data_IF_605728136717
#
_entry.id   IF_605728136717
#
_cell.length_a   1.000
_cell.length_b   1.000
_cell.length_c   1.000
_cell.angle_alpha   90.00
_cell.angle_beta   90.00
_cell.angle_gamma   90.00
#
_symmetry.space_group_name_H-M   'P 1'
#
loop_
_entity.id
_entity.type
_entity.pdbx_description
1 polymer ?
#
# COMPACT_ATOMS: atom_id res chain seq x y z
N UNK A 1 -6.95 -6.90 11.12
CA UNK A 1 -7.18 -6.02 11.69
C UNK A 1 -6.38 -4.66 12.13
N UNK A 2 -5.56 -4.76 10.98
CA UNK A 2 -4.51 -3.60 10.35
C UNK A 2 -5.03 -2.35 10.04
N UNK A 3 -5.81 -2.22 8.57
CA UNK A 3 -6.90 -0.97 8.75
C UNK A 3 -7.75 -0.46 9.62
N UNK A 4 -8.31 -1.21 10.03
CA UNK A 4 -9.72 -0.61 10.94
C UNK A 4 -8.74 0.10 11.80
N UNK A 5 -7.64 -0.62 12.67
CA UNK A 5 -6.63 0.01 13.75
C UNK A 5 -5.97 1.66 13.11
N UNK A 6 -6.25 1.59 11.91
CA UNK A 6 -5.33 2.42 10.96
C UNK A 6 -6.76 3.55 10.89
N UNK A 7 -7.90 3.06 10.33
CA UNK A 7 -8.79 3.62 10.47
C UNK A 7 -9.22 4.65 11.60
N UNK A 8 -9.30 3.91 12.84
CA UNK A 8 -10.06 4.16 14.17
C UNK A 8 -9.26 5.18 14.95
N UNK A 9 -7.87 4.93 14.61
CA UNK A 9 -6.36 6.19 15.00
C UNK A 9 -6.39 7.31 13.83
N UNK A 10 -7.01 7.37 12.79
CA UNK A 10 -7.25 8.33 11.60
C UNK A 10 -8.28 9.43 12.10
N UNK A 11 -9.40 8.62 12.75
CA UNK A 11 -10.96 9.08 12.82
C UNK A 11 -10.96 9.90 14.14
N UNK A 12 -10.06 9.59 14.90
CA UNK A 12 -10.00 9.95 16.05
C UNK A 12 -8.99 10.78 15.92
N UNK A 13 -7.87 11.26 15.51
CA UNK A 13 -6.74 12.32 15.94
C UNK A 13 -7.29 13.53 15.17
N UNK A 14 -8.23 13.41 13.38
CA UNK A 14 -8.49 13.84 12.52
C UNK A 14 -9.70 14.61 12.73
N UNK A 15 -10.87 14.21 13.97
CA UNK A 15 -11.96 14.21 14.08
C UNK A 15 -13.33 13.95 12.88
N UNK A 16 -12.76 12.64 12.09
CA UNK A 16 -13.62 12.33 11.27
C UNK A 16 -13.90 11.16 11.48
N UNK A 17 -15.87 10.90 10.66
CA UNK A 17 -16.29 9.94 11.50
C UNK A 17 -16.35 9.03 10.13
N UNK A 18 -17.27 7.89 9.75
CA UNK A 18 -17.67 7.33 8.36
C UNK A 18 -16.42 6.53 8.53
N UNK A 19 -16.56 5.95 7.03
CA UNK A 19 -15.19 4.63 6.43
C UNK A 19 -14.03 5.27 5.79
N UNK A 20 -12.90 5.06 6.69
CA UNK A 20 -11.86 5.63 5.69
C UNK A 20 -11.34 4.72 4.42
N UNK A 21 -11.43 3.34 4.87
CA UNK A 21 -11.23 2.81 3.66
C UNK A 21 -12.20 2.31 2.95
N UNK A 22 -12.47 2.82 1.54
CA UNK A 22 -13.89 1.74 0.93
C UNK A 22 -14.26 0.40 0.89
N UNK A 23 -12.81 0.02 0.66
CA UNK A 23 -12.79 -1.72 -0.27
C UNK A 23 -11.85 -2.68 1.48
N UNK A 24 -11.80 -3.17 1.23
CA UNK A 24 -11.12 -4.82 1.82
C UNK A 24 -9.72 -4.45 1.30
N UNK A 25 -8.67 -4.69 2.30
CA UNK A 25 -7.14 -4.97 1.69
C UNK A 25 -7.44 -5.75 0.53
N UNK A 26 -6.41 -5.68 -0.60
CA UNK A 26 -6.50 -6.57 -1.19
C UNK A 26 -5.03 -6.29 -2.12
N UNK A 27 -4.24 -7.59 -2.00
CA UNK A 27 -3.11 -7.69 -2.74
C UNK A 27 -2.65 -8.34 -3.80
N UNK A 28 -2.67 -7.48 -5.35
CA UNK A 28 -2.70 -8.27 -6.43
C UNK A 28 -0.92 -9.09 -6.09
N UNK A 29 -0.95 -10.28 -6.75
CA UNK A 29 0.67 -10.64 -6.87
C UNK A 29 1.36 -9.68 -8.05
N UNK A 30 2.42 -9.46 -8.48
CA UNK A 30 3.24 -8.90 -9.36
C UNK A 30 4.41 -10.10 -10.06
N UNK A 31 4.39 -10.78 -10.66
CA UNK A 31 5.07 -11.99 -11.28
C UNK A 31 5.79 -11.90 -12.17
N UNK A 32 6.61 -10.40 -12.47
CA UNK A 32 7.75 -10.54 -13.09
C UNK A 32 8.44 -8.61 -12.95
N UNK A 33 9.46 -8.30 -13.11
CA UNK A 33 10.17 -7.23 -13.06
C UNK A 33 9.31 -6.18 -13.68
N UNK A 34 9.19 -6.36 -14.93
CA UNK A 34 8.83 -5.41 -15.57
C UNK A 34 7.48 -4.76 -15.21
N UNK A 35 6.64 -5.57 -14.86
CA UNK A 35 5.43 -5.57 -13.75
C UNK A 35 5.62 -4.69 -13.04
N UNK A 36 6.36 -4.89 -12.28
CA UNK A 36 6.71 -4.49 -10.37
C UNK A 36 7.03 -2.94 -10.83
N UNK A 37 8.29 -2.94 -12.00
CA UNK A 37 8.31 -1.45 -12.61
C UNK A 37 6.92 -0.34 -13.05
N UNK A 38 6.13 -1.27 -13.94
CA UNK A 38 5.13 -0.63 -14.21
C UNK A 38 4.35 -0.36 -13.03
N UNK A 39 3.93 -0.89 -12.13
CA UNK A 39 3.63 -0.42 -10.75
C UNK A 39 4.00 0.73 -10.12
N UNK A 40 5.42 0.81 -10.10
CA UNK A 40 6.18 1.83 -9.39
C UNK A 40 5.78 3.05 -10.44
N UNK A 41 6.25 2.67 -11.70
CA UNK A 41 5.49 4.03 -12.68
C UNK A 41 4.20 4.44 -12.32
N UNK A 42 3.03 3.60 -12.63
CA UNK A 42 1.75 3.87 -12.24
C UNK A 42 1.77 4.82 -10.72
N UNK A 43 2.10 4.22 -9.61
CA UNK A 43 2.40 4.88 -8.39
C UNK A 43 2.58 6.43 -8.45
N UNK A 44 3.84 6.64 -9.32
CA UNK A 44 4.72 7.55 -8.78
C UNK A 44 3.97 8.86 -10.36
N UNK A 45 3.11 8.20 -11.23
CA UNK A 45 2.32 8.94 -12.27
C UNK A 45 1.00 9.64 -11.92
N UNK A 46 0.98 8.62 -10.42
CA UNK A 46 -0.93 8.98 -10.50
C UNK A 46 -1.51 10.24 -9.78
N UNK A 47 -0.46 10.61 -8.85
CA UNK A 47 -0.87 12.22 -8.79
C UNK A 47 -1.35 13.26 -9.86
N UNK A 48 0.19 13.15 -10.35
CA UNK A 48 0.13 13.90 -11.78
C UNK A 48 -1.08 13.75 -12.72
N UNK A 49 -1.22 12.28 -13.27
CA UNK A 49 -2.25 11.78 -14.28
C UNK A 49 -4.04 12.30 -13.95
N UNK A 50 -4.11 12.39 -12.42
CA UNK A 50 -5.35 12.70 -11.63
C UNK A 50 -5.40 14.76 -11.70
N UNK A 51 -4.48 15.06 -12.11
CA UNK A 51 -4.42 16.69 -11.86
C UNK A 51 -3.87 17.27 -10.58
N UNK A 52 -3.09 16.44 -9.74
CA UNK A 52 -3.10 17.12 -8.18
C UNK A 52 -1.95 17.75 -7.84
N UNK A 53 -0.96 17.70 -8.86
CA UNK A 53 0.14 18.15 -9.27
C UNK A 53 1.26 17.94 -10.32
N UNK A 54 1.95 18.71 -10.85
CA UNK A 54 2.98 18.59 -11.98
C UNK A 54 3.90 17.88 -12.09
N UNK A 55 4.04 17.22 -10.98
CA UNK A 55 5.61 16.41 -11.33
C UNK A 55 5.43 15.56 -9.59
N UNK A 56 5.70 14.58 -9.47
CA UNK A 56 5.43 13.48 -8.36
C UNK A 56 6.17 13.56 -7.13
N UNK A 57 7.17 14.66 -7.27
CA UNK A 57 7.85 15.39 -6.34
C UNK A 57 7.33 16.07 -5.64
N UNK A 58 6.55 16.78 -6.10
CA UNK A 58 6.00 17.90 -5.75
C UNK A 58 4.50 17.20 -4.69
N UNK A 59 4.30 15.75 -4.89
CA UNK A 59 3.28 15.16 -3.99
C UNK A 59 3.13 15.25 -2.79
N UNK A 60 2.44 15.86 -1.59
CA UNK A 60 3.16 15.97 -0.40
C UNK A 60 2.39 15.04 0.47
N UNK A 61 2.28 13.83 -0.19
CA UNK A 61 1.91 12.54 0.27
C UNK A 61 3.01 11.49 0.41
N UNK A 62 3.28 10.61 1.31
CA UNK A 62 4.15 9.84 1.50
C UNK A 62 4.81 8.84 0.56
N UNK A 63 5.27 9.04 -0.37
CA UNK A 63 6.46 8.56 -1.45
C UNK A 63 7.19 8.59 -1.09
N UNK A 64 8.19 6.97 -0.97
CA UNK A 64 9.49 6.90 -0.51
C UNK A 64 10.65 7.34 -1.67
N UNK A 65 10.21 7.42 -2.67
CA UNK A 65 11.28 7.42 -3.82
C UNK A 65 10.94 9.22 -3.95
N UNK A 66 10.10 9.92 -3.79
CA UNK A 66 10.38 11.27 -3.42
C UNK A 66 10.82 11.79 -2.33
N UNK A 67 11.41 10.69 -1.16
CA UNK A 67 12.30 11.14 0.00
C UNK A 67 13.36 11.18 0.08
N UNK A 68 13.67 9.65 -1.12
CA UNK A 68 15.17 9.81 -1.95
C UNK A 68 15.58 10.88 -2.73
N UNK A 69 14.73 11.73 -2.97
CA UNK A 69 15.01 13.19 -3.72
C UNK A 69 16.13 14.21 -2.55
N UNK A 70 15.05 13.81 -1.70
CA UNK A 70 15.77 14.71 -0.76
C UNK A 70 16.59 14.38 0.42
N UNK A 71 16.57 13.74 0.11
CA UNK A 71 17.44 12.44 1.75
C UNK A 71 17.30 10.70 2.06
N UNK A 72 18.66 10.12 2.32
CA UNK A 72 18.20 9.21 2.28
C UNK A 72 17.75 8.01 3.76
N UNK A 73 17.32 9.72 4.51
CA UNK A 73 17.11 9.23 5.59
C UNK A 73 15.03 10.37 5.74
N UNK A 74 14.16 9.95 6.19
CA UNK A 74 12.52 10.61 6.16
C UNK A 74 12.55 11.01 7.50
N UNK A 75 12.62 11.84 8.26
CA UNK A 75 11.67 12.13 9.61
C UNK A 75 10.55 12.71 9.05
N UNK A 76 9.83 11.49 10.40
CA UNK A 76 8.50 11.48 10.56
C UNK A 76 7.70 12.65 11.87
N UNK A 77 6.85 12.38 11.88
CA UNK A 77 5.88 12.00 13.66
C UNK A 77 5.01 11.32 13.40
N UNK A 78 5.04 10.11 14.61
CA UNK A 78 3.50 9.64 14.96
C UNK A 78 3.20 9.07 15.96
N UNK A 79 2.09 9.02 15.89
CA UNK A 79 1.12 8.91 17.33
C UNK A 79 1.38 7.90 18.08
N UNK A 80 2.32 8.02 19.24
CA UNK A 80 2.24 7.08 20.14
C UNK A 80 0.38 6.70 20.96
N UNK A 81 -0.19 5.84 19.94
CA UNK A 81 -1.38 5.67 20.82
C UNK A 81 -1.06 4.66 21.64
N UNK A 82 -0.70 3.59 21.78
CA UNK A 82 -0.20 2.55 22.93
C UNK A 82 0.08 3.53 23.99
N UNK A 83 0.74 4.36 23.98
CA UNK A 83 1.35 5.38 25.00
C UNK A 83 0.28 6.18 25.66
N UNK A 84 -0.65 6.57 25.10
CA UNK A 84 -1.76 7.47 25.47
C UNK A 84 -3.05 6.69 26.02
N UNK A 85 -3.33 5.00 25.26
CA UNK A 85 -3.85 4.68 25.85
C UNK A 85 -3.76 4.22 27.18
N UNK A 86 -2.64 3.37 27.86
CA UNK A 86 -2.02 3.46 28.79
C UNK A 86 -1.84 4.71 30.17
N UNK A 87 -1.76 5.50 29.41
CA UNK A 87 -2.35 6.99 30.39
C UNK A 87 -3.77 7.60 30.39
N UNK A 88 -4.37 6.60 30.02
CA UNK A 88 -5.72 6.70 30.13
C UNK A 88 -6.97 7.76 28.88
N UNK A 89 -6.03 7.90 27.74
CA UNK A 89 -6.54 8.77 27.11
C UNK A 89 -6.94 10.28 27.49
N UNK A 90 -5.81 10.91 27.68
CA UNK A 90 -6.09 12.03 28.47
C UNK A 90 -6.43 13.18 27.01
N UNK A 91 -6.95 14.69 27.39
CA UNK A 91 -7.20 15.50 26.25
C UNK A 91 -6.55 15.80 25.70
N UNK A 92 -4.86 15.96 26.35
CA UNK A 92 -3.68 16.86 25.67
C UNK A 92 -3.07 15.48 25.55
N UNK A 93 -2.81 15.83 24.04
CA UNK A 93 -2.44 14.99 23.10
C UNK A 93 -0.43 15.22 22.37
N UNK A 94 -0.45 16.28 22.69
CA UNK A 94 1.01 17.09 22.08
C UNK A 94 1.96 15.94 22.66
N UNK A 95 2.30 15.35 24.17
CA UNK A 95 3.48 14.60 24.56
C UNK A 95 2.97 13.52 24.14
N UNK A 96 2.39 12.73 23.00
CA UNK A 96 2.07 11.47 22.56
C UNK A 96 2.63 11.53 21.29
N UNK A 97 3.34 12.74 20.44
CA UNK A 97 3.43 12.34 19.52
C UNK A 97 5.31 12.34 19.47
N UNK A 98 5.69 11.69 18.86
CA UNK A 98 7.11 10.99 18.59
C UNK A 98 7.45 11.22 17.25
N UNK A 99 9.14 11.42 17.22
CA UNK A 99 9.74 11.48 16.24
C UNK A 99 10.33 10.14 15.72
N UNK A 100 10.10 10.18 14.37
CA UNK A 100 10.80 8.73 14.04
C UNK A 100 11.35 9.18 12.66
N UNK A 101 12.56 8.38 12.58
CA UNK A 101 13.50 8.22 11.61
C UNK A 101 13.34 7.07 10.70
N UNK A 102 13.00 7.25 8.95
CA UNK A 102 12.81 6.36 8.42
C UNK A 102 13.91 6.59 7.42
N UNK A 103 15.02 5.07 7.27
CA UNK A 103 16.09 4.95 6.22
C UNK A 103 15.57 4.39 4.82
N UNK A 104 15.81 5.01 4.51
CA UNK A 104 15.35 4.95 2.49
C UNK A 104 16.16 4.21 1.94
N UNK A 105 16.01 3.60 1.14
CA UNK A 105 16.83 2.12 0.25
C UNK A 105 16.73 2.72 -0.96
N UNK A 106 17.17 2.51 -1.46
CA UNK A 106 17.10 2.61 -3.47
C UNK A 106 15.77 1.21 -3.81
N UNK A 107 15.51 1.50 -4.76
CA UNK A 107 14.36 0.11 -5.09
C UNK A 107 15.29 -0.94 -5.69
N UNK A 108 14.89 -2.00 -5.49
CA UNK A 108 15.91 -3.48 -5.75
C UNK A 108 16.13 -3.58 -7.16
N UNK A 109 17.45 -3.97 -7.15
CA UNK A 109 18.11 -3.82 -8.59
C UNK A 109 18.71 -2.05 -9.01
N UNK A 110 18.80 -1.72 -8.30
CA UNK A 110 18.76 -0.23 -8.38
C UNK A 110 19.68 0.17 -7.28
N UNK A 111 20.74 -0.69 -6.42
CA UNK A 111 21.39 -0.32 -5.00
C UNK A 111 22.72 0.40 -5.20
N UNK A 112 23.10 -0.22 -5.95
CA UNK A 112 24.63 0.22 -7.24
C UNK A 112 24.64 1.53 -7.42
N UNK A 113 23.35 2.09 -7.62
CA UNK A 113 22.62 3.45 -8.93
C UNK A 113 23.83 4.79 -7.36
N UNK A 114 24.40 5.66 -8.12
CA UNK A 114 24.42 6.68 -7.57
C UNK A 114 22.97 7.62 -7.23
N UNK A 115 22.98 8.77 -6.27
CA UNK A 115 21.23 8.82 -5.99
C UNK A 115 21.20 9.63 -7.11
N UNK A 116 22.26 11.05 -7.88
CA UNK A 116 21.64 11.08 -9.42
C UNK A 116 20.99 10.23 -10.16
N UNK A 117 21.95 9.26 -10.64
CA UNK A 117 21.62 8.06 -11.82
C UNK A 117 20.50 7.63 -10.98
N UNK A 118 19.95 7.22 -9.80
CA UNK A 118 18.65 6.69 -9.33
C UNK A 118 17.52 7.97 -9.80
N UNK A 119 17.64 8.90 -9.51
CA UNK A 119 16.88 9.97 -9.84
C UNK A 119 16.41 10.04 -10.70
N UNK A 120 17.49 10.26 -12.07
CA UNK A 120 17.67 10.33 -13.39
C UNK A 120 16.68 8.81 -13.98
N UNK A 121 16.55 8.18 -13.91
CA UNK A 121 15.87 6.76 -13.73
C UNK A 121 15.00 6.31 -13.53
N UNK A 122 14.30 7.17 -12.19
CA UNK A 122 13.01 7.19 -11.71
C UNK A 122 12.63 8.32 -12.39
N UNK A 123 13.29 9.44 -12.80
CA UNK A 123 12.18 11.07 -14.03
C UNK A 123 12.00 10.18 -15.11
N UNK A 124 12.68 9.10 -15.87
CA UNK A 124 12.09 8.54 -16.73
C UNK A 124 11.19 8.05 -16.96
N UNK A 125 11.26 7.41 -15.80
CA UNK A 125 9.54 6.84 -15.89
C UNK A 125 8.52 7.30 -16.04
N UNK A 126 8.63 8.93 -15.25
CA UNK A 126 7.45 9.89 -15.07
C UNK A 126 7.42 11.12 -16.08
N UNK A 127 7.11 10.30 -17.70
CA UNK A 127 7.39 11.12 -18.96
C UNK A 127 6.05 11.67 -19.10
N UNK A 128 5.03 11.86 -18.58
CA UNK A 128 3.70 11.84 -18.76
C UNK A 128 3.36 13.14 -19.22
N UNK A 129 2.45 13.87 -20.21
CA UNK A 129 2.68 15.14 -19.70
C UNK A 129 2.33 15.83 -18.83
N UNK A 130 2.03 16.94 -18.01
CA UNK A 130 1.42 17.34 -16.45
C UNK A 130 -0.06 17.81 -17.31
N UNK A 131 -0.59 17.85 -16.03
CA UNK A 131 -2.14 18.09 -16.85
C UNK A 131 -2.22 19.31 -16.96
N UNK A 132 -2.77 20.33 -17.83
CA UNK A 132 -2.58 21.63 -18.11
C UNK A 132 -3.38 22.59 -16.82
N UNK A 133 -4.10 21.86 -16.30
CA UNK A 133 -4.46 21.84 -14.91
C UNK A 133 -4.12 21.23 -13.76
N UNK A 134 -3.81 21.68 -12.74
CA UNK A 134 -3.65 20.85 -11.35
C UNK A 134 -3.89 22.02 -10.02
N UNK A 135 -4.43 20.97 -9.21
CA UNK A 135 -4.49 21.51 -7.83
C UNK A 135 -3.40 22.26 -7.08
N UNK A 136 -2.08 21.54 -7.47
CA UNK A 136 -1.23 22.17 -6.73
C UNK A 136 -1.23 21.83 -5.15
N UNK A 137 0.55 21.81 -4.69
CA UNK A 137 0.26 21.72 -3.43
C UNK A 137 -0.75 21.90 -2.33
N UNK A 138 -0.78 23.06 -1.92
CA UNK A 138 -1.45 23.68 -1.27
C UNK A 138 -2.79 23.01 -1.02
N UNK A 139 -3.54 23.43 -2.58
CA UNK A 139 -4.98 22.52 -2.85
C UNK A 139 -4.97 21.43 -2.52
N UNK A 140 -3.87 20.32 -2.94
CA UNK A 140 -4.18 18.84 -2.62
C UNK A 140 -4.39 18.88 -0.81
N UNK A 141 -3.72 20.15 0.14
CA UNK A 141 -3.98 19.51 1.54
C UNK A 141 -5.01 20.51 2.09
N UNK A 142 -5.65 20.91 1.06
CA UNK A 142 -6.76 21.95 1.77
C UNK A 142 -8.25 21.27 1.23
N UNK A 143 -7.64 20.17 0.46
CA UNK A 143 -9.13 19.22 0.01
C UNK A 143 -9.71 19.08 0.59
N UNK A 144 -11.15 18.57 0.65
CA UNK A 144 -12.18 18.35 1.53
C UNK A 144 -12.00 16.38 1.43
N UNK A 145 -11.43 16.22 2.40
CA UNK A 145 -11.08 14.11 2.18
C UNK A 145 -12.37 13.47 2.34
N UNK A 146 -13.74 14.54 2.41
CA UNK A 146 -15.26 13.90 2.70
C UNK A 146 -15.44 13.74 1.27
N UNK A 147 -14.83 14.72 0.55
CA UNK A 147 -15.56 15.00 -0.94
C UNK A 147 -15.40 13.64 -1.38
N UNK A 148 -16.62 13.20 -2.02
CA UNK A 148 -16.50 12.19 -3.08
C UNK A 148 -16.11 12.26 -4.48
N UNK A 149 -15.32 11.41 -5.58
CA UNK A 149 -15.33 11.90 -6.49
C UNK A 149 -16.62 11.82 -7.76
N UNK A 150 -17.09 12.92 -8.44
CA UNK A 150 -18.42 13.11 -8.56
C UNK A 150 -18.59 11.70 -10.40
N UNK A 151 -17.77 11.31 -10.62
CA UNK A 151 -17.83 10.32 -11.58
C UNK A 151 -16.56 9.00 -11.12
N UNK A 152 -16.87 8.05 -10.52
CA UNK A 152 -15.49 7.33 -10.02
C UNK A 152 -15.92 5.84 -11.02
N UNK A 153 -14.32 5.81 -11.66
CA UNK A 153 -14.36 4.86 -12.79
C UNK A 153 -14.75 3.87 -12.20
N UNK A 154 -15.55 2.87 -12.83
CA UNK A 154 -15.72 1.23 -12.08
C UNK A 154 -14.72 0.48 -13.58
N UNK A 155 -13.75 -0.10 -12.84
CA UNK A 155 -12.97 -1.53 -13.53
C UNK A 155 -12.69 -2.41 -12.90
N UNK A 156 -13.05 -3.30 -13.42
CA UNK A 156 -12.46 -4.77 -12.90
C UNK A 156 -11.17 -5.11 -12.62
N UNK A 157 -10.74 -5.64 -11.44
CA UNK A 157 -9.18 -5.97 -10.84
C UNK A 157 -8.59 -6.64 -11.69
N UNK A 158 -7.54 -6.17 -12.20
CA UNK A 158 -6.34 -7.33 -12.41
C UNK A 158 -6.34 -8.22 -11.25
N UNK A 159 -6.40 -9.34 -11.69
CA UNK A 159 -5.72 -11.10 -10.80
C UNK A 159 -4.76 -10.52 -10.20
N UNK A 160 -3.38 -10.69 -10.85
CA UNK A 160 -2.21 -10.57 -10.96
C UNK A 160 -1.93 -9.57 -11.98
N UNK A 161 -0.47 -8.71 -11.96
CA UNK A 161 0.19 -8.29 -12.97
C UNK A 161 1.22 -9.75 -13.77
N UNK A 162 1.27 -9.09 -14.44
CA UNK A 162 2.25 -10.34 -15.51
C UNK A 162 2.23 -10.56 -16.89
N UNK A 163 2.94 -11.40 -17.37
CA UNK A 163 2.18 -11.49 -19.01
C UNK A 163 1.06 -12.43 -18.63
N UNK A 164 0.41 -12.48 -19.73
CA UNK A 164 -1.06 -13.42 -19.85
C UNK A 164 -0.80 -15.04 -19.45
N UNK A 165 0.45 -15.02 -20.08
CA UNK A 165 0.99 -16.33 -19.76
C UNK A 165 1.08 -17.12 -18.11
N UNK A 166 1.74 -16.00 -17.60
CA UNK A 166 2.47 -16.27 -15.97
C UNK A 166 1.19 -15.80 -15.28
N UNK A 167 0.17 -15.28 -15.72
CA UNK A 167 -1.11 -14.47 -14.82
C UNK A 167 -2.25 -16.05 -15.17
N UNK A 168 -2.28 -16.35 -16.16
CA UNK A 168 -3.32 -17.93 -16.37
C UNK A 168 -2.38 -18.98 -15.48
N UNK A 169 -1.06 -19.10 -15.32
CA UNK A 169 -0.31 -20.18 -15.02
C UNK A 169 0.00 -19.92 -13.26
N UNK A 170 -0.63 -18.76 -12.75
CA UNK A 170 -0.77 -18.48 -11.53
C UNK A 170 -2.26 -18.71 -11.19
N UNK A 171 -2.77 -18.41 -11.94
CA UNK A 171 -4.52 -19.10 -11.94
C UNK A 171 -4.59 -20.29 -11.20
N UNK A 172 -4.12 -20.90 -11.89
CA UNK A 172 -4.50 -22.30 -12.34
C UNK A 172 -3.42 -22.73 -10.63
N UNK A 173 -2.21 -22.21 -10.67
CA UNK A 173 -1.64 -22.83 -9.42
C UNK A 173 -2.35 -22.72 -8.19
N UNK A 174 -2.99 -21.10 -8.12
CA UNK A 174 -4.03 -20.60 -6.79
C UNK A 174 -5.62 -21.64 -6.99
N UNK A 175 -5.73 -22.47 -8.11
CA UNK A 175 -7.19 -23.22 -8.26
C UNK A 175 -7.11 -24.64 -7.97
N UNK A 176 -5.42 -25.25 -7.99
CA UNK A 176 -4.70 -26.14 -7.54
C UNK A 176 -4.86 -26.31 -6.27
N UNK A 177 -4.19 -25.42 -5.80
CA UNK A 177 -3.55 -24.51 -3.79
C UNK A 177 -5.09 -24.96 -3.39
N UNK A 178 -6.52 -24.35 -3.70
CA UNK A 178 -7.04 -23.80 -3.06
C UNK A 178 -7.81 -25.53 -2.83
N UNK A 179 -7.97 -26.29 -3.95
CA UNK A 179 -8.55 -27.41 -3.62
C UNK A 179 -7.89 -28.47 -3.17
N UNK A 180 -6.82 -28.66 -3.11
CA UNK A 180 -5.82 -29.25 -1.75
C UNK A 180 -5.81 -28.67 -0.66
N UNK A 181 -6.09 -27.53 -0.37
CA UNK A 181 -6.59 -26.73 0.96
C UNK A 181 -8.01 -27.40 1.32
N UNK A 182 -9.17 -27.00 0.32
CA UNK A 182 -10.23 -28.10 0.73
C UNK A 182 -10.44 -29.53 1.21
N UNK A 183 -9.59 -29.82 0.36
CA UNK A 183 -9.13 -31.70 0.83
C UNK A 183 -8.80 -31.86 2.28
N UNK A 184 -7.72 -31.20 2.27
CA UNK A 184 -7.36 -30.95 3.93
C UNK A 184 -8.02 -30.78 4.61
N UNK A 185 -8.84 -29.84 4.48
CA UNK A 185 -10.03 -29.45 5.40
C UNK A 185 -10.88 -30.35 5.72
N UNK A 186 -11.36 -30.99 4.56
CA UNK A 186 -12.49 -32.40 4.75
C UNK A 186 -12.06 -33.45 5.43
N UNK A 187 -10.41 -33.23 5.41
CA UNK A 187 -9.63 -34.62 5.86
C UNK A 187 -9.73 -33.88 7.68
N UNK A 188 -9.25 -33.06 7.83
CA UNK A 188 -9.17 -32.38 9.09
C UNK A 188 -10.91 -32.03 10.28
N UNK A 189 -11.51 -32.26 9.55
CA UNK A 189 -12.81 -32.42 10.04
C UNK A 189 -13.73 -33.67 10.43
N UNK A 190 -13.10 -34.42 9.70
CA UNK A 190 -13.03 -36.27 9.85
C UNK A 190 -12.43 -36.27 11.36
N UNK A 191 -11.75 -35.46 12.02
CA UNK A 191 -10.24 -35.92 13.14
C UNK A 191 -9.11 -36.37 12.97
N UNK A 192 -8.74 -36.12 11.34
CA UNK A 192 -7.54 -36.79 10.94
C UNK A 192 -6.26 -35.53 11.00
N UNK A 193 -5.15 -35.97 11.12
CA UNK A 193 -3.83 -35.08 11.31
C UNK A 193 -3.36 -34.53 9.80
N UNK A 194 -3.66 -33.70 9.48
CA UNK A 194 -3.34 -33.24 8.13
C UNK A 194 -2.43 -31.98 8.11
N UNK A 195 -1.40 -32.39 6.85
CA UNK A 195 -0.67 -31.24 6.55
C UNK A 195 -1.40 -30.27 5.69
N UNK A 196 -0.88 -28.96 6.28
CA UNK A 196 -1.46 -28.21 5.73
C UNK A 196 -0.40 -27.69 4.09
N UNK A 197 -1.26 -27.29 2.81
CA UNK A 197 -0.53 -26.75 1.90
C UNK A 197 0.67 -25.75 2.00
N UNK A 198 1.42 -26.06 1.63
CA UNK A 198 2.41 -24.66 1.77
C UNK A 198 1.95 -23.33 1.35
N UNK A 199 1.60 -22.24 2.19
CA UNK A 199 1.33 -20.33 2.15
C UNK A 199 0.14 -20.89 2.51
N UNK A 200 -0.49 -21.71 2.90
CA UNK A 200 -2.02 -21.80 3.98
C UNK A 200 -2.25 -21.90 5.26
N UNK A 201 -3.00 -21.42 6.00
CA UNK A 201 -2.72 -22.08 7.52
C UNK A 201 -3.99 -22.81 8.06
N UNK A 202 -3.74 -23.67 8.50
CA UNK A 202 -4.74 -24.42 9.43
C UNK A 202 -6.10 -23.19 9.67
N UNK A 203 -7.18 -23.82 9.49
CA UNK A 203 -8.62 -23.13 10.12
C UNK A 203 -8.63 -22.91 11.53
N UNK A 204 -8.99 -21.81 12.22
CA UNK A 204 -9.55 -21.84 13.58
C UNK A 204 -9.91 -22.90 14.44
N UNK A 205 -9.10 -23.75 15.41
CA UNK A 205 -9.51 -24.87 15.64
C UNK A 205 -9.32 -26.30 15.52
N UNK A 206 -8.27 -26.32 14.01
CA UNK A 206 -7.78 -27.73 13.26
C UNK A 206 -6.45 -27.82 14.41
N UNK A 207 -6.21 -29.06 15.03
CA UNK A 207 -5.14 -29.26 15.77
C UNK A 207 -3.82 -29.33 13.93
N UNK A 208 -3.17 -28.69 14.46
CA UNK A 208 -2.08 -29.12 12.97
C UNK A 208 -1.12 -30.35 13.46
N UNK A 209 -0.68 -30.95 12.84
CA UNK A 209 -0.02 -32.53 12.98
C UNK A 209 1.44 -32.09 13.65
#
# INVERSE_FOLDING_TARGET
>A
YFLARVAQSLNLLLGRVGPVFPRRYDAQPVLDEESASGRIKYVLENPKKAGLVRCFTEWPGFVAVAGLHEGDVLETQHFDRSAWQLAKRPVERARYWRRGRLHLSRLPGMESLSRSAYLATVKSWCDSRPAERCLGVEGVLEADVNQRPKKPKHSRRPYAFGSPEQVDAYREATRLRHAAYDASRALAKRGERVEWPEGMYAPGGAVAA
#
